data_IF_917240030533
#
_entry.id   IF_917240030533
#
_cell.length_a   1.000
_cell.length_b   1.000
_cell.length_c   1.000
_cell.angle_alpha   90.00
_cell.angle_beta   90.00
_cell.angle_gamma   90.00
#
_symmetry.space_group_name_H-M   'P 1'
#
loop_
_entity.id
_entity.type
_entity.pdbx_description
1 polymer ?
#
# COMPACT_ATOMS: atom_id res chain seq x y z
N UNK A 1 21.56 -4.71 -8.50
CA UNK A 1 22.02 -4.79 -7.53
C UNK A 1 21.17 -5.64 -6.28
N UNK A 2 22.11 -6.38 -5.65
CA UNK A 2 21.34 -7.07 -4.30
C UNK A 2 21.84 -6.60 -3.53
N UNK A 3 20.31 -5.60 -2.58
CA UNK A 3 20.63 -5.13 -2.01
C UNK A 3 20.55 -5.39 -0.63
N UNK A 4 19.77 -6.49 -0.45
CA UNK A 4 19.91 -7.48 0.29
C UNK A 4 21.03 -8.15 1.42
N UNK A 5 21.88 -8.56 0.51
CA UNK A 5 22.84 -8.59 0.93
C UNK A 5 23.57 -7.57 1.40
N UNK A 6 23.62 -6.41 1.64
CA UNK A 6 24.95 -5.49 2.26
C UNK A 6 24.32 -5.12 3.80
N UNK A 7 25.74 -4.82 4.16
CA UNK A 7 25.30 -4.30 5.46
C UNK A 7 24.12 -3.76 5.89
N UNK A 8 24.06 -3.34 6.68
CA UNK A 8 22.78 -2.97 7.40
C UNK A 8 23.00 -0.98 7.53
N UNK A 9 24.37 -0.27 7.04
CA UNK A 9 24.49 0.74 7.39
C UNK A 9 24.10 1.05 5.53
N UNK A 10 24.82 0.40 4.87
CA UNK A 10 24.39 0.79 3.50
C UNK A 10 22.80 0.54 2.64
N UNK A 11 22.15 -0.62 3.35
CA UNK A 11 21.16 -0.65 3.37
C UNK A 11 20.33 0.37 3.62
N UNK A 12 20.44 0.64 4.63
CA UNK A 12 19.72 1.97 5.53
C UNK A 12 20.26 3.86 4.62
N UNK A 13 21.21 3.88 4.15
CA UNK A 13 21.61 4.52 3.57
C UNK A 13 21.21 4.69 1.96
N UNK A 14 20.79 3.57 1.60
CA UNK A 14 20.51 3.57 -0.21
C UNK A 14 18.81 3.26 -0.05
N UNK A 15 18.49 3.54 0.95
CA UNK A 15 16.98 3.77 1.53
C UNK A 15 16.42 5.15 1.15
N UNK A 16 17.34 5.52 2.22
CA UNK A 16 17.32 7.57 2.01
C UNK A 16 17.55 7.93 0.78
N UNK A 17 18.54 7.17 -0.18
CA UNK A 17 19.09 7.54 -1.43
C UNK A 17 17.25 7.21 -2.19
N UNK A 18 16.99 6.61 -2.13
CA UNK A 18 15.91 5.78 -3.20
C UNK A 18 14.54 7.03 -2.56
N UNK A 19 14.26 7.54 -0.87
CA UNK A 19 13.22 8.72 -0.89
C UNK A 19 14.19 10.05 -1.57
N UNK A 20 14.87 10.33 -1.46
CA UNK A 20 15.65 11.76 -2.19
C UNK A 20 15.37 11.36 -4.04
N UNK A 21 15.11 10.36 -4.75
CA UNK A 21 15.75 10.08 -5.54
C UNK A 21 14.12 10.00 -6.22
N UNK A 22 13.25 9.59 -5.42
CA UNK A 22 11.76 9.44 -5.55
C UNK A 22 11.24 11.13 -5.38
N UNK A 23 11.57 11.69 -4.81
CA UNK A 23 11.29 13.43 -4.51
C UNK A 23 11.56 13.82 -5.78
N UNK A 24 13.32 13.75 -6.06
CA UNK A 24 13.30 14.65 -7.23
C UNK A 24 12.55 14.10 -8.32
N UNK A 25 12.34 12.81 -8.75
CA UNK A 25 11.16 12.80 -9.85
C UNK A 25 10.13 13.57 -9.56
N UNK A 26 9.83 12.82 -8.44
CA UNK A 26 8.12 13.73 -8.47
C UNK A 26 7.80 14.60 -8.32
N UNK A 27 8.89 15.95 -7.96
CA UNK A 27 8.83 17.08 -8.26
C UNK A 27 9.68 17.77 -9.73
N UNK A 28 10.00 16.79 -10.69
CA UNK A 28 10.19 17.15 -11.90
C UNK A 28 9.10 17.86 -12.54
N UNK A 29 9.03 19.20 -13.55
CA UNK A 29 8.17 19.65 -14.05
C UNK A 29 7.81 18.89 -14.84
N UNK A 30 8.22 17.79 -15.66
CA UNK A 30 7.50 16.97 -16.52
C UNK A 30 6.24 16.13 -15.80
N UNK A 31 7.13 15.24 -14.71
CA UNK A 31 5.90 14.48 -13.76
C UNK A 31 4.91 15.39 -13.08
N UNK A 32 4.90 16.66 -12.77
CA UNK A 32 3.99 17.09 -12.24
C UNK A 32 3.11 18.04 -13.63
N UNK A 33 3.11 18.16 -14.17
CA UNK A 33 2.68 18.67 -15.45
C UNK A 33 1.64 17.21 -15.87
N UNK A 34 2.48 15.82 -15.36
CA UNK A 34 1.85 15.12 -16.27
C UNK A 34 0.33 14.25 -15.45
N UNK A 35 0.74 14.51 -13.88
CA UNK A 35 -0.05 14.52 -12.91
C UNK A 35 -0.87 15.41 -12.98
N UNK A 36 -0.76 16.21 -12.84
CA UNK A 36 -2.29 17.52 -13.53
C UNK A 36 -2.63 16.98 -14.50
N UNK A 37 -2.77 16.89 -15.90
CA UNK A 37 -3.10 16.31 -16.88
C UNK A 37 -3.55 15.44 -16.92
N UNK A 38 -2.75 13.89 -16.24
CA UNK A 38 -3.92 12.89 -15.45
C UNK A 38 -5.15 13.26 -14.90
N UNK A 39 -4.96 13.95 -13.47
CA UNK A 39 -5.98 14.24 -12.77
C UNK A 39 -6.98 14.83 -13.40
N UNK A 40 -6.73 15.39 -14.50
CA UNK A 40 -7.76 16.36 -15.57
C UNK A 40 -8.67 15.66 -16.40
N UNK A 41 -7.79 14.53 -16.76
CA UNK A 41 -8.60 13.32 -17.84
C UNK A 41 -9.22 12.27 -17.05
N UNK A 42 -8.75 11.99 -15.87
CA UNK A 42 -9.05 11.10 -14.46
C UNK A 42 -9.54 11.88 -13.40
N UNK A 43 -10.59 12.35 -13.38
CA UNK A 43 -11.04 13.47 -12.19
C UNK A 43 -11.45 12.37 -10.90
N UNK A 44 -11.77 11.22 -11.26
CA UNK A 44 -11.76 10.09 -9.64
C UNK A 44 -10.64 9.81 -9.08
N UNK A 45 -10.85 10.70 -7.62
CA UNK A 45 -9.78 9.96 -6.51
C UNK A 45 -9.86 8.49 -6.22
N UNK A 46 -8.61 8.08 -6.13
CA UNK A 46 -9.12 6.54 -5.90
C UNK A 46 -7.62 6.42 -4.87
N UNK A 47 -8.66 5.39 -3.62
CA UNK A 47 -8.32 5.50 -2.48
C UNK A 47 -8.13 3.88 -2.67
N UNK A 48 -6.93 3.60 -1.74
CA UNK A 48 -6.72 2.10 -2.06
C UNK A 48 -6.45 1.50 -0.20
N UNK A 49 -7.19 0.80 0.35
CA UNK A 49 -7.11 0.27 1.31
C UNK A 49 -6.41 -1.25 1.16
N UNK A 50 -5.53 -1.47 1.94
CA UNK A 50 -4.68 -2.78 1.76
C UNK A 50 -3.65 -3.01 2.49
N UNK A 51 -3.20 -4.23 2.54
CA UNK A 51 -2.28 -5.00 3.28
C UNK A 51 -0.74 -4.40 3.66
N UNK A 52 -0.24 -4.30 4.76
CA UNK A 52 0.79 -3.94 5.08
C UNK A 52 2.11 -5.01 4.43
N UNK A 53 1.85 -6.33 3.62
CA UNK A 53 2.45 -6.89 2.71
C UNK A 53 3.09 -5.96 1.68
N UNK A 54 4.68 -6.11 1.76
CA UNK A 54 4.97 -5.38 0.76
C UNK A 54 4.78 -5.41 -1.20
N UNK A 55 4.41 -6.83 -1.23
CA UNK A 55 4.01 -7.40 -2.09
C UNK A 55 2.90 -6.52 -3.40
N UNK A 56 1.81 -5.96 -2.49
CA UNK A 56 1.13 -5.31 -2.61
C UNK A 56 0.99 -3.86 -2.82
N UNK A 57 1.80 -3.78 -4.10
CA UNK A 57 1.72 -2.94 -4.69
C UNK A 57 1.34 -2.13 -6.04
N UNK A 58 -0.44 -1.79 -5.74
CA UNK A 58 -0.96 -1.67 -6.33
C UNK A 58 -0.47 -0.46 -7.92
N UNK A 59 0.40 0.97 -7.25
CA UNK A 59 0.89 1.29 -8.58
C UNK A 59 1.74 0.67 -9.63
N UNK A 60 2.80 0.14 -8.91
CA UNK A 60 3.80 -1.14 -9.77
C UNK A 60 2.40 -2.13 -10.53
N UNK A 61 2.05 -2.81 -9.83
CA UNK A 61 1.04 -3.72 -10.68
C UNK A 61 0.04 -3.06 -11.59
N UNK A 62 -0.14 -1.90 -11.89
CA UNK A 62 -1.02 -1.29 -12.44
C UNK A 62 -0.49 -0.13 -13.71
N UNK A 63 1.29 -0.12 -13.47
CA UNK A 63 1.81 1.06 -14.27
C UNK A 63 1.21 2.43 -14.28
N UNK A 64 0.97 2.20 -12.92
CA UNK A 64 -0.10 3.38 -12.41
C UNK A 64 1.10 4.80 -11.67
N UNK A 65 1.67 5.60 -12.22
CA UNK A 65 2.49 6.98 -11.59
C UNK A 65 1.84 7.14 -10.26
N UNK A 66 3.20 7.03 -9.86
CA UNK A 66 2.98 7.51 -8.14
C UNK A 66 2.63 8.88 -7.99
N UNK A 67 1.82 8.88 -6.74
CA UNK A 67 0.95 9.67 -6.32
C UNK A 67 -0.36 10.31 -6.65
N UNK A 68 -1.08 9.43 -7.62
CA UNK A 68 -2.63 8.99 -8.08
C UNK A 68 -3.17 8.45 -7.13
N UNK A 69 -2.44 7.48 -6.63
CA UNK A 69 -3.44 6.36 -5.50
C UNK A 69 -2.82 6.75 -4.73
N UNK A 70 -4.18 6.84 -3.64
CA UNK A 70 -3.70 7.16 -2.31
C UNK A 70 -3.91 5.95 -0.94
N UNK A 71 -2.80 5.58 -0.56
CA UNK A 71 -2.80 4.01 -0.18
C UNK A 71 -2.92 4.70 1.48
N UNK A 72 -3.65 3.10 2.04
CA UNK A 72 -3.86 2.71 3.22
C UNK A 72 -3.45 1.68 3.53
N UNK A 73 -2.52 1.40 4.50
CA UNK A 73 -1.86 0.38 5.34
C UNK A 73 -2.39 -0.20 6.29
N UNK A 74 -2.63 -1.56 6.55
CA UNK A 74 -2.58 -2.32 7.94
C UNK A 74 -2.81 -3.67 7.44
N UNK A 75 -1.92 -4.06 8.76
CA UNK A 75 -1.96 -5.99 9.03
C UNK A 75 -3.21 -6.15 8.02
N UNK A 76 -3.42 -7.42 7.14
CA UNK A 76 -4.20 -7.92 6.46
C UNK A 76 -5.13 -7.14 5.58
N UNK A 77 -4.93 -5.89 5.69
CA UNK A 77 -5.64 -4.90 5.28
C UNK A 77 -7.35 -4.76 6.32
N UNK A 78 -6.93 -5.28 7.28
CA UNK A 78 -7.94 -4.87 8.47
C UNK A 78 -8.33 -3.81 8.44
N UNK A 79 -9.18 -3.41 8.27
CA UNK A 79 -9.72 -1.79 8.53
C UNK A 79 -10.83 -1.55 9.15
N UNK A 80 -11.28 -1.19 10.05
CA UNK A 80 -12.38 -0.49 10.69
C UNK A 80 -12.65 1.02 10.78
N UNK A 81 -13.71 1.45 10.08
CA UNK A 81 -13.78 2.81 9.93
C UNK A 81 -14.54 3.39 11.08
N UNK A 82 -14.90 2.42 12.04
CA UNK A 82 -15.32 3.12 13.32
C UNK A 82 -13.95 3.66 14.30
N UNK A 83 -12.67 2.71 13.87
CA UNK A 83 -11.67 3.68 14.68
C UNK A 83 -11.82 5.24 14.53
N UNK A 84 -12.05 6.05 15.45
CA UNK A 84 -11.73 7.21 15.78
C UNK A 84 -10.40 7.96 14.83
N UNK A 85 -9.17 7.22 14.65
CA UNK A 85 -7.92 8.25 13.83
C UNK A 85 -8.47 7.53 12.44
N UNK A 86 -8.77 6.66 12.06
CA UNK A 86 -8.92 5.91 10.68
C UNK A 86 -10.19 7.05 10.04
N UNK A 87 -11.17 6.62 10.47
CA UNK A 87 -12.60 7.20 10.65
C UNK A 87 -12.55 8.98 10.09
N UNK A 88 -11.81 9.24 11.00
CA UNK A 88 -11.38 10.78 10.84
C UNK A 88 -10.73 10.98 9.50
N UNK A 89 -9.74 10.40 9.36
CA UNK A 89 -8.63 10.68 8.12
C UNK A 89 -9.12 10.20 6.98
N UNK A 90 -10.43 9.60 6.60
CA UNK A 90 -10.99 8.30 5.66
C UNK A 90 -12.43 9.91 4.99
N UNK A 91 -13.11 10.06 6.38
CA UNK A 91 -13.91 11.21 5.98
C UNK A 91 -13.34 12.54 5.81
N UNK A 92 -11.93 13.35 6.23
CA UNK A 92 -11.38 14.55 5.97
C UNK A 92 -11.48 14.19 4.18
N UNK A 93 -10.61 13.17 3.85
CA UNK A 93 -10.09 12.72 2.54
C UNK A 93 -11.45 12.73 1.76
N UNK A 94 -12.70 11.87 1.82
CA UNK A 94 -13.80 12.44 0.98
C UNK A 94 -14.03 13.68 1.17
N UNK A 95 -14.60 14.47 2.16
CA UNK A 95 -15.20 15.61 2.16
C UNK A 95 -14.07 16.47 0.96
N UNK A 96 -12.75 16.43 1.50
CA UNK A 96 -11.87 17.40 0.49
C UNK A 96 -12.06 16.92 -0.85
N UNK A 97 -12.08 15.88 -1.60
CA UNK A 97 -12.40 15.50 -2.79
C UNK A 97 -14.04 15.64 -3.16
N UNK A 98 -14.59 15.51 -2.55
CA UNK A 98 -16.23 15.68 -2.88
C UNK A 98 -16.43 17.28 -3.03
N UNK A 99 -16.06 17.96 -1.90
CA UNK A 99 -15.88 19.47 -2.11
C UNK A 99 -15.26 20.39 -3.78
N UNK A 100 -14.35 19.66 -4.48
CA UNK A 100 -14.03 19.82 -5.04
C UNK A 100 -14.43 19.24 -6.61
N UNK A 101 -15.50 18.75 -6.19
CA UNK A 101 -16.72 18.32 -7.05
C UNK A 101 -16.63 16.88 -7.94
N UNK A 102 -15.63 15.92 -6.94
CA UNK A 102 -15.17 14.81 -8.03
C UNK A 102 -15.90 13.72 -6.60
N UNK A 103 -15.24 12.40 -7.63
CA UNK A 103 -15.89 11.27 -7.66
C UNK A 103 -14.53 10.75 -6.24
N UNK A 104 -15.07 10.05 -5.39
CA UNK A 104 -14.19 8.66 -4.66
C UNK A 104 -14.54 7.36 -5.44
N UNK A 105 -13.44 6.53 -5.56
CA UNK A 105 -13.45 5.29 -5.46
C UNK A 105 -12.27 4.47 -4.53
N UNK A 106 -13.04 3.61 -3.70
CA UNK A 106 -12.33 2.91 -2.77
C UNK A 106 -11.76 1.53 -3.45
N UNK A 107 -10.50 1.31 -3.35
CA UNK A 107 -10.27 0.24 -3.71
C UNK A 107 -9.78 -0.78 -2.36
N UNK A 108 -10.90 -1.58 -1.99
CA UNK A 108 -10.93 -2.07 -0.65
C UNK A 108 -10.38 -3.82 -1.14
N UNK A 109 -9.10 -3.60 -0.38
CA UNK A 109 -8.19 -5.19 -1.36
C UNK A 109 -7.93 -6.41 -0.32
N UNK A 110 -8.32 -7.29 -0.54
CA UNK A 110 -7.20 -8.71 0.25
C UNK A 110 -6.23 -8.98 -1.03
N UNK A 111 -5.18 -9.69 -0.52
CA UNK A 111 -4.78 -10.83 -1.57
C UNK A 111 -4.11 -12.19 -1.44
N UNK A 112 -3.90 -13.13 -2.21
CA UNK A 112 -3.65 -14.13 -2.01
C UNK A 112 -2.51 -14.87 -2.98
N UNK A 113 -2.23 -16.16 -2.23
CA UNK A 113 -1.21 -16.59 -3.71
C UNK A 113 -2.09 -18.04 -4.19
N UNK A 114 -2.32 -18.14 -5.60
CA UNK A 114 -2.69 -18.98 -6.44
C UNK A 114 -1.79 -20.15 -5.86
N UNK A 115 -0.37 -20.36 -6.65
CA UNK A 115 0.35 -20.90 -6.50
C UNK A 115 0.60 -22.12 -4.99
N UNK A 116 0.42 -21.25 -3.85
CA UNK A 116 0.80 -21.81 -2.65
C UNK A 116 0.18 -21.10 -1.51
N UNK A 117 -1.18 -21.41 -0.94
CA UNK A 117 -1.86 -20.54 0.33
C UNK A 117 -1.16 -20.41 1.04
N UNK A 118 -0.11 -20.93 1.42
CA UNK A 118 0.57 -20.52 2.76
C UNK A 118 1.88 -19.35 2.16
N UNK A 119 1.55 -18.51 1.13
CA UNK A 119 2.09 -17.40 0.77
C UNK A 119 1.32 -16.28 0.60
N UNK A 120 0.63 -16.37 1.37
CA UNK A 120 -1.13 -16.03 1.14
C UNK A 120 -0.68 -14.66 2.37
N UNK A 121 -2.15 -14.20 2.97
CA UNK A 121 -2.28 -12.99 3.88
C UNK A 121 -2.06 -13.80 5.39
N UNK A 122 -0.93 -13.58 5.87
CA UNK A 122 -0.84 -13.86 7.19
C UNK A 122 -1.47 -13.08 8.20
N UNK A 123 -1.84 -11.82 7.24
CA UNK A 123 -3.16 -11.27 8.25
C UNK A 123 -4.47 -12.02 8.74
N UNK A 124 -4.72 -13.00 7.83
CA UNK A 124 -5.93 -13.82 8.37
C UNK A 124 -5.64 -15.30 8.36
N UNK A 125 -3.84 -15.27 9.02
CA UNK A 125 -3.52 -16.75 9.12
C UNK A 125 -4.20 -17.77 7.59
N UNK A 126 -3.72 -16.89 6.27
CA UNK A 126 -4.03 -17.64 5.29
C UNK A 126 -5.13 -18.14 4.95
N UNK A 127 -5.96 -17.45 5.39
CA UNK A 127 -7.55 -17.80 5.42
C UNK A 127 -7.86 -16.76 4.38
N UNK A 128 -8.17 -17.14 2.94
CA UNK A 128 -8.66 -15.99 2.47
C UNK A 128 -9.71 -15.80 2.06
N UNK A 129 -10.86 -16.56 2.40
CA UNK A 129 -12.51 -16.80 2.65
C UNK A 129 -12.67 -15.44 3.66
N UNK A 130 -11.85 -15.71 4.79
CA UNK A 130 -11.53 -14.90 5.70
C UNK A 130 -11.28 -12.97 5.19
N UNK A 131 -10.43 -13.03 4.92
CA UNK A 131 -9.74 -11.70 3.99
C UNK A 131 -10.94 -11.17 3.29
N UNK A 132 -11.57 -11.77 1.95
CA UNK A 132 -12.66 -11.69 1.64
C UNK A 132 -14.06 -11.21 2.23
N UNK A 133 -14.09 -12.14 3.24
CA UNK A 133 -15.36 -11.65 4.43
C UNK A 133 -15.41 -10.46 4.81
N UNK A 134 -13.90 -9.52 5.15
CA UNK A 134 -13.48 -8.70 5.71
C UNK A 134 -13.12 -7.39 4.88
N UNK A 135 -13.22 -7.83 3.58
CA UNK A 135 -13.69 -6.52 2.37
C UNK A 135 -14.78 -6.52 2.39
N UNK A 136 -15.75 -7.51 2.22
CA UNK A 136 -17.09 -6.67 2.22
C UNK A 136 -17.58 -6.24 3.28
N UNK A 137 -16.68 -6.41 4.55
CA UNK A 137 -17.58 -5.29 5.89
C UNK A 137 -17.42 -4.06 5.84
N UNK A 138 -15.84 -4.02 5.47
CA UNK A 138 -15.02 -2.31 4.80
C UNK A 138 -16.42 -2.04 4.12
N UNK A 139 -16.53 -2.64 2.65
CA UNK A 139 -17.61 -1.74 1.91
C UNK A 139 -19.03 -1.68 2.75
N UNK A 140 -19.01 -2.43 3.25
CA UNK A 140 -21.09 -2.14 3.65
C UNK A 140 -20.31 -0.82 4.77
N UNK A 141 -19.34 -0.47 5.68
CA UNK A 141 -18.58 0.63 6.19
C UNK A 141 -18.67 1.61 5.92
N UNK A 142 -18.36 1.67 4.31
CA UNK A 142 -18.17 2.62 3.64
C UNK A 142 -19.49 3.25 3.15
N UNK A 143 -20.29 2.26 2.79
CA UNK A 143 -21.56 2.77 2.54
C UNK A 143 -22.17 3.20 3.19
N UNK A 144 -22.52 2.24 4.94
CA UNK A 144 -23.30 2.91 5.89
C UNK A 144 -22.40 4.82 6.02
N UNK A 145 -21.32 4.97 5.85
CA UNK A 145 -20.46 6.08 6.21
C UNK A 145 -21.33 7.17 5.32
N UNK A 146 -21.00 6.66 3.46
CA UNK A 146 -21.19 7.61 2.35
C UNK A 146 -22.00 7.47 1.55
N UNK A 147 -23.39 6.99 1.65
CA UNK A 147 -24.19 6.35 1.04
C UNK A 147 -23.95 4.92 0.40
N UNK A 148 -25.17 4.22 -0.02
CA UNK A 148 -25.17 2.83 -0.88
C UNK A 148 -25.96 3.55 -2.18
N UNK A 149 -25.98 4.50 -2.79
CA UNK A 149 -26.20 4.97 -3.83
C UNK A 149 -25.03 4.86 -5.39
N UNK A 150 -23.82 4.79 -4.60
CA UNK A 150 -22.43 4.67 -5.25
C UNK A 150 -22.50 5.92 -6.54
N UNK A 151 -22.90 6.82 -6.31
CA UNK A 151 -22.83 8.06 -6.96
C UNK A 151 -21.96 9.00 -6.60
N UNK A 152 -21.58 9.64 -5.97
CA UNK A 152 -20.09 9.90 -5.39
C UNK A 152 -18.83 9.26 -4.98
N UNK A 153 -19.23 8.23 -3.84
CA UNK A 153 -18.09 7.41 -3.34
C UNK A 153 -18.58 5.71 -3.69
N UNK A 154 -17.53 5.17 -4.40
CA UNK A 154 -17.67 3.35 -4.79
C UNK A 154 -16.67 2.69 -3.99
N UNK A 155 -17.37 1.75 -2.73
CA UNK A 155 -16.53 0.95 -2.71
C UNK A 155 -16.03 -0.53 -3.29
N UNK A 156 -15.47 -0.74 -4.18
CA UNK A 156 -14.96 -1.77 -4.77
C UNK A 156 -14.46 -2.45 -4.15
N UNK A 157 -15.00 -4.11 -3.61
CA UNK A 157 -14.21 -4.77 -3.65
C UNK A 157 -13.21 -5.82 -4.51
N UNK A 158 -11.70 -5.44 -3.87
CA UNK A 158 -10.62 -5.96 -5.07
C UNK A 158 -9.94 -7.36 -4.63
N UNK A 159 -9.88 -7.96 -5.18
CA UNK A 159 -8.45 -9.10 -5.08
C UNK A 159 -7.55 -9.17 -5.63
N UNK A 160 -6.08 -9.44 -4.71
CA UNK A 160 -4.84 -9.40 -5.27
C UNK A 160 -3.75 -10.68 -5.86
N UNK A 161 -3.95 -11.42 -6.62
CA UNK A 161 -3.14 -12.19 -6.63
C UNK A 161 -1.87 -11.69 -6.76
N UNK A 162 -0.99 -12.59 -5.81
CA UNK A 162 0.57 -11.92 -5.46
C UNK A 162 1.29 -12.90 -6.64
N UNK A 163 1.26 -14.13 -6.97
CA UNK A 163 2.58 -14.86 -8.06
C UNK A 163 2.30 -14.14 -9.26
N UNK A 164 1.39 -13.79 -10.13
CA UNK A 164 1.00 -12.67 -11.31
C UNK A 164 1.19 -11.28 -10.76
N UNK A 165 0.84 -10.86 -9.72
CA UNK A 165 0.49 -9.26 -9.32
C UNK A 165 -0.98 -9.15 -10.03
N UNK A 166 -1.89 -9.99 -10.27
CA UNK A 166 -3.38 -9.69 -10.97
C UNK A 166 -4.08 -9.38 -10.44
N UNK A 167 -5.01 -8.52 -10.46
CA UNK A 167 -6.20 -7.71 -9.70
C UNK A 167 -7.52 -9.15 -9.86
N UNK A 168 -8.06 -8.74 -9.25
CA UNK A 168 -9.79 -9.60 -9.52
C UNK A 168 -10.82 -8.60 -8.93
N UNK A 169 -11.71 -8.36 -9.92
CA UNK A 169 -12.67 -7.11 -9.99
C UNK A 169 -13.70 -8.02 -9.15
N UNK A 170 -14.49 -7.61 -8.13
CA UNK A 170 -15.87 -8.12 -8.16
C UNK A 170 -16.86 -7.20 -8.11
N UNK A 171 -17.81 -7.97 -8.69
CA UNK A 171 -19.32 -7.45 -9.48
C UNK A 171 -19.96 -7.30 -8.54
N UNK A 172 -21.23 -6.69 -8.46
CA UNK A 172 -22.74 -6.86 -7.95
C UNK A 172 -23.64 -7.76 -7.21
N UNK A 173 -23.52 -8.79 -8.57
CA UNK A 173 -23.93 -10.03 -8.12
C UNK A 173 -23.18 -11.18 -7.77
N UNK A 174 -21.78 -10.83 -7.75
CA UNK A 174 -20.77 -11.71 -7.10
C UNK A 174 -20.08 -12.40 -7.69
N UNK A 175 -20.19 -11.96 -9.34
CA UNK A 175 -19.73 -11.97 -10.19
C UNK A 175 -17.62 -11.88 -9.96
N UNK A 176 -16.46 -12.20 -10.70
CA UNK A 176 -15.60 -11.66 -10.29
C UNK A 176 -15.13 -11.83 -11.92
N UNK A 177 -13.96 -10.99 -12.09
CA UNK A 177 -13.37 -10.55 -13.51
C UNK A 177 -11.74 -10.97 -12.46
N UNK A 178 -11.45 -12.10 -13.23
CA UNK A 178 -9.90 -12.13 -12.89
C UNK A 178 -9.20 -11.59 -13.87
N UNK A 179 -8.13 -11.07 -14.06
CA UNK A 179 -7.43 -10.20 -14.98
C UNK A 179 -6.33 -11.38 -15.06
N UNK A 180 -5.95 -11.84 -14.43
CA UNK A 180 -5.20 -13.41 -14.54
C UNK A 180 -5.82 -13.92 -16.35
N UNK A 181 -7.03 -14.40 -16.41
CA UNK A 181 -7.61 -14.80 -17.12
C UNK A 181 -7.68 -14.19 -18.25
N UNK A 182 -7.11 -12.55 -18.45
CA UNK A 182 -7.26 -11.86 -19.91
C UNK A 182 -6.03 -11.87 -20.13
N UNK A 183 -5.39 -11.00 -21.10
CA UNK A 183 -4.51 -10.79 -22.28
C UNK A 183 -4.61 -9.57 -22.77
N UNK A 184 -3.56 -9.04 -23.24
CA UNK A 184 -3.32 -7.67 -23.98
C UNK A 184 -4.46 -7.06 -25.02
N UNK A 185 -4.89 -8.30 -25.50
CA UNK A 185 -5.70 -8.45 -26.96
C UNK A 185 -7.26 -8.64 -26.14
N UNK A 186 -7.72 -8.36 -25.18
CA UNK A 186 -8.82 -8.05 -24.34
C UNK A 186 -9.00 -6.75 -23.76
N UNK A 187 -8.36 -5.74 -23.72
CA UNK A 187 -8.22 -4.79 -23.52
C UNK A 187 -9.57 -3.82 -24.13
N UNK A 188 -9.98 -4.21 -25.58
CA UNK A 188 -10.61 -3.64 -26.40
C UNK A 188 -12.46 -3.71 -26.09
N UNK A 189 -12.55 -5.11 -25.05
CA UNK A 189 -13.55 -5.82 -24.66
C UNK A 189 -13.64 -5.24 -23.29
N UNK A 190 -12.78 -4.84 -22.49
CA UNK A 190 -12.61 -4.72 -20.97
C UNK A 190 -13.69 -3.42 -20.57
N UNK A 191 -14.11 -2.60 -21.35
CA UNK A 191 -14.52 -1.16 -21.19
C UNK A 191 -16.02 -2.02 -21.08
N UNK A 192 -16.80 -2.75 -21.93
CA UNK A 192 -18.08 -3.34 -21.83
C UNK A 192 -18.34 -4.91 -21.02
N UNK A 193 -16.64 -5.34 -20.37
CA UNK A 193 -17.05 -5.95 -19.69
C UNK A 193 -17.32 -5.83 -17.71
N UNK A 194 -17.01 -4.18 -17.90
CA UNK A 194 -16.56 -3.41 -16.56
C UNK A 194 -18.18 -3.05 -16.47
N UNK A 195 -18.45 -2.63 -17.70
CA UNK A 195 -19.99 -1.46 -17.38
C UNK A 195 -21.00 -3.05 -16.95
N UNK A 196 -20.90 -4.35 -17.22
CA UNK A 196 -21.53 -5.51 -16.84
C UNK A 196 -21.79 -5.79 -15.73
N UNK A 197 -20.29 -5.53 -15.23
CA UNK A 197 -19.72 -6.08 -13.53
C UNK A 197 -20.37 -5.57 -12.92
N UNK A 198 -20.02 -3.80 -13.26
CA UNK A 198 -20.09 -2.93 -11.99
C UNK A 198 -21.83 -2.35 -13.01
N UNK A 199 -22.55 -2.49 -13.21
CA UNK A 199 -23.63 -1.58 -13.52
C UNK A 199 -24.59 -0.22 -13.41
N UNK A 200 -23.97 0.01 -11.70
CA UNK A 200 -24.29 0.80 -10.51
C UNK A 200 -23.20 1.87 -10.41
N UNK A 201 -22.11 1.48 -10.59
CA UNK A 201 -20.77 2.30 -10.61
C UNK A 201 -20.79 3.44 -11.96
N UNK A 202 -20.62 4.26 -11.45
CA UNK A 202 -20.57 5.97 -12.35
C UNK A 202 -19.78 5.66 -13.69
N UNK A 203 -20.30 6.09 -14.87
CA UNK A 203 -19.64 6.08 -16.27
C UNK A 203 -18.13 6.36 -16.33
N UNK A 204 -18.22 7.54 -15.52
CA UNK A 204 -17.08 8.17 -15.28
C UNK A 204 -15.98 7.46 -14.21
N UNK A 205 -16.66 6.96 -13.07
CA UNK A 205 -15.60 6.14 -12.51
C UNK A 205 -15.34 4.86 -13.17
N UNK A 206 -16.14 4.41 -14.02
CA UNK A 206 -15.62 3.05 -14.73
C UNK A 206 -14.23 3.50 -15.97
N UNK A 207 -14.66 4.93 -16.31
CA UNK A 207 -13.65 5.32 -17.43
C UNK A 207 -12.15 5.64 -16.81
N UNK A 208 -12.50 5.84 -15.41
CA UNK A 208 -11.18 6.40 -14.80
C UNK A 208 -10.86 5.04 -13.92
N UNK A 209 -11.59 3.80 -13.73
CA UNK A 209 -10.83 2.60 -13.25
C UNK A 209 -9.65 1.97 -14.69
N UNK A 210 -10.53 2.20 -15.65
CA UNK A 210 -9.99 1.26 -16.45
C UNK A 210 -8.31 1.60 -17.25
N UNK A 211 -7.74 2.63 -17.26
CA UNK A 211 -6.65 2.64 -17.35
C UNK A 211 -5.70 1.75 -16.25
N UNK A 212 -6.08 1.94 -15.30
CA UNK A 212 -5.54 0.64 -14.03
C UNK A 212 -5.75 -0.75 -14.41
N UNK A 213 -6.68 -1.11 -14.74
CA UNK A 213 -6.95 -2.12 -15.54
C UNK A 213 -5.83 -3.04 -16.80
N UNK A 214 -5.91 -1.80 -17.49
CA UNK A 214 -4.84 -1.89 -19.07
C UNK A 214 -3.62 -2.03 -18.31
N UNK A 215 -3.07 -1.03 -17.07
CA UNK A 215 -1.68 -1.02 -17.24
C UNK A 215 -1.39 -2.77 -16.28
N UNK A 216 -2.75 -3.11 -14.93
CA UNK A 216 -2.32 -4.55 -15.15
C UNK A 216 -2.49 -5.62 -15.89
N UNK A 217 -3.22 -5.12 -16.82
CA UNK A 217 -2.80 -7.02 -18.39
C UNK A 217 -1.57 -6.47 -18.48
N UNK A 218 -0.73 -5.20 -19.15
CA UNK A 218 0.89 -4.92 -19.35
C UNK A 218 1.40 -5.69 -18.31
N UNK A 219 1.30 -5.83 -17.26
CA UNK A 219 2.22 -6.24 -15.94
C UNK A 219 1.93 -7.54 -16.09
N UNK A 220 0.66 -8.04 -15.91
CA UNK A 220 0.79 -9.76 -15.86
C UNK A 220 1.63 -10.34 -16.95
N UNK A 221 1.49 -9.72 -18.06
CA UNK A 221 2.17 -10.26 -19.33
C UNK A 221 3.99 -10.09 -18.77
N UNK A 222 3.64 -9.04 -18.57
CA UNK A 222 5.31 -8.45 -18.26
C UNK A 222 6.23 -10.05 -17.27
N UNK A 223 5.14 -9.67 -15.63
CA UNK A 223 5.44 -10.51 -15.09
C UNK A 223 5.77 -12.23 -15.32
N UNK A 224 4.51 -12.67 -16.58
CA UNK A 224 4.59 -13.99 -17.11
C UNK A 224 5.74 -14.13 -17.61
N UNK A 225 6.12 -13.06 -18.66
CA UNK A 225 7.37 -13.09 -19.41
C UNK A 225 9.40 -13.60 -18.55
N UNK A 226 8.80 -12.79 -17.07
CA UNK A 226 10.02 -12.62 -15.92
C UNK A 226 9.74 -14.23 -15.44
N UNK A 227 9.13 -14.95 -15.35
CA UNK A 227 8.96 -16.41 -14.38
C UNK A 227 9.13 -17.44 -15.95
N UNK A 228 9.04 -16.99 -16.91
CA UNK A 228 9.31 -17.83 -17.88
C UNK A 228 10.68 -17.84 -18.56
N UNK A 229 11.15 -16.59 -17.98
CA UNK A 229 13.11 -17.15 -17.56
C UNK A 229 13.58 -16.41 -16.71
N UNK A 230 12.88 -16.96 -15.67
CA UNK A 230 13.49 -17.43 -14.39
C UNK A 230 13.87 -15.99 -13.68
N UNK A 231 13.45 -14.82 -14.13
CA UNK A 231 14.29 -13.62 -13.23
C UNK A 231 13.20 -13.25 -11.93
N UNK A 232 11.92 -13.90 -12.25
CA UNK A 232 11.09 -13.57 -10.50
C UNK A 232 11.12 -14.47 -9.33
N UNK A 233 12.07 -15.81 -9.39
CA UNK A 233 12.36 -17.17 -8.65
C UNK A 233 12.01 -16.18 -6.92
N UNK A 234 12.44 -14.80 -6.61
CA UNK A 234 12.91 -14.75 -5.68
C UNK A 234 11.94 -13.30 -4.84
N UNK A 235 10.97 -12.69 -5.65
CA UNK A 235 10.20 -11.95 -5.11
C UNK A 235 9.02 -12.73 -4.77
N UNK A 236 8.98 -14.16 -4.68
CA UNK A 236 7.76 -14.70 -4.04
C UNK A 236 7.94 -14.95 -2.84
N UNK A 237 8.92 -14.64 -2.31
CA UNK A 237 9.51 -14.78 -0.74
C UNK A 237 9.49 -13.66 -0.13
N UNK A 238 9.39 -13.35 1.23
CA UNK A 238 9.35 -12.45 1.99
C UNK A 238 11.45 -11.91 2.24
N UNK A 239 11.47 -11.00 1.91
CA UNK A 239 13.02 -10.72 2.50
C UNK A 239 13.07 -9.22 2.83
N UNK A 240 11.96 -8.79 3.45
CA UNK A 240 11.87 -7.54 4.05
C UNK A 240 12.86 -7.26 5.28
N UNK A 241 13.48 -6.21 5.36
CA UNK A 241 14.28 -5.99 6.70
C UNK A 241 14.53 -4.19 7.40
N UNK A 242 13.22 -3.80 7.24
CA UNK A 242 12.96 -2.46 7.19
C UNK A 242 10.97 -2.55 8.02
N UNK A 243 10.84 -2.29 8.78
CA UNK A 243 9.77 -2.12 9.50
C UNK A 243 9.35 -0.81 9.73
N UNK A 244 8.10 0.14 8.64
CA UNK A 244 7.43 1.37 8.27
C UNK A 244 6.67 1.64 9.14
N UNK A 245 6.87 2.45 9.91
CA UNK A 245 5.50 3.10 10.64
C UNK A 245 4.89 3.97 10.19
N UNK A 246 3.79 4.86 10.31
CA UNK A 246 3.29 5.85 9.97
C UNK A 246 3.17 5.52 8.90
N UNK A 247 3.20 7.15 7.93
CA UNK A 247 2.55 7.45 6.26
C UNK A 247 3.95 7.61 5.76
N UNK A 248 3.41 8.02 4.40
CA UNK A 248 4.73 8.95 3.80
C UNK A 248 5.43 8.26 2.75
N UNK A 249 5.56 6.90 2.72
CA UNK A 249 6.30 5.44 2.10
C UNK A 249 6.16 5.35 0.31
N UNK A 250 5.62 6.25 -0.01
CA UNK A 250 5.14 6.07 -1.30
C UNK A 250 6.90 5.97 -1.93
N UNK A 251 7.85 6.10 -1.72
CA UNK A 251 9.00 5.87 -2.46
C UNK A 251 9.36 4.51 -2.36
N UNK A 252 9.36 3.76 -1.42
CA UNK A 252 9.23 2.48 -1.14
C UNK A 252 8.42 1.23 -2.29
N UNK A 253 8.24 1.63 -2.99
CA UNK A 253 7.95 0.71 -4.52
C UNK A 253 8.62 -0.70 -4.64
N UNK A 254 9.80 -0.80 -4.12
CA UNK A 254 10.61 -2.21 -4.36
C UNK A 254 9.66 -3.03 -3.79
N UNK A 255 9.49 -4.58 -4.14
CA UNK A 255 8.90 -5.27 -3.22
C UNK A 255 9.80 -6.06 -2.01
N UNK A 256 9.70 -6.85 -1.12
CA UNK A 256 10.41 -7.46 -0.13
C UNK A 256 11.37 -6.31 0.71
N UNK A 257 11.21 -5.08 0.55
CA UNK A 257 11.82 -4.15 1.48
C UNK A 257 12.07 -3.90 2.66
N UNK A 258 10.35 -3.66 2.53
CA UNK A 258 9.59 -2.89 4.08
C UNK A 258 8.19 -3.58 4.46
N UNK A 259 8.04 -3.75 5.58
CA UNK A 259 6.91 -4.15 5.86
C UNK A 259 5.95 -2.55 6.03
N UNK A 260 5.25 -2.06 6.14
CA UNK A 260 4.58 -1.13 6.18
C UNK A 260 3.12 -0.59 7.22
N UNK A 261 3.44 -0.26 8.33
CA UNK A 261 2.11 0.01 9.01
C UNK A 261 1.63 1.15 9.72
N UNK A 262 0.46 1.58 8.79
CA UNK A 262 -0.36 2.97 9.08
C UNK A 262 -0.64 2.78 10.72
N UNK A 263 -1.04 3.87 11.07
CA UNK A 263 -1.45 3.91 12.46
C UNK A 263 -3.55 3.93 12.70
N UNK A 264 -3.71 2.34 11.71
CA UNK A 264 -5.03 2.54 11.71
C UNK A 264 -5.85 1.51 12.32
N UNK A 265 -5.31 0.88 13.29
CA UNK A 265 -5.63 -0.61 14.16
C UNK A 265 -5.43 0.63 16.14
N UNK A 266 -6.48 0.13 16.65
CA UNK A 266 -6.46 0.74 18.15
C UNK A 266 -5.62 -0.40 18.79
N UNK A 267 -5.20 -1.73 18.58
CA UNK A 267 -3.90 -2.59 18.83
C UNK A 267 -3.22 -2.39 17.94
N UNK A 268 -2.00 -1.24 17.95
CA UNK A 268 -0.93 -0.86 17.04
C UNK A 268 0.17 -1.76 17.30
N UNK A 269 -0.15 -2.40 18.40
CA UNK A 269 1.53 -3.69 18.81
C UNK A 269 1.09 -5.01 18.07
N UNK A 270 0.02 -5.24 17.66
CA UNK A 270 -0.07 -6.38 16.91
C UNK A 270 0.37 -6.56 15.40
N UNK A 271 0.06 -5.19 14.83
CA UNK A 271 0.82 -5.36 13.79
C UNK A 271 2.50 -5.12 13.65
N UNK A 272 3.02 -4.31 14.61
CA UNK A 272 4.29 -4.41 14.48
C UNK A 272 4.91 -5.73 15.04
N UNK A 273 4.14 -6.70 16.32
CA UNK A 273 5.14 -7.78 16.77
C UNK A 273 4.39 -8.87 15.60
N UNK A 274 4.01 -8.94 14.78
CA UNK A 274 3.89 -9.85 13.26
C UNK A 274 5.38 -9.41 12.31
N UNK A 275 4.99 -7.78 12.50
CA UNK A 275 6.04 -7.31 11.46
C UNK A 275 7.64 -7.60 11.72
N UNK A 276 7.81 -7.52 13.22
CA UNK A 276 8.72 -8.02 14.44
C UNK A 276 9.47 -9.76 14.11
N UNK A 277 8.69 -10.42 14.05
CA UNK A 277 8.51 -11.89 13.25
C UNK A 277 8.97 -12.12 12.21
N UNK A 278 7.90 -11.64 11.55
CA UNK A 278 8.71 -11.77 9.65
C UNK A 278 10.42 -11.31 9.81
N UNK A 279 10.69 -10.16 10.35
CA UNK A 279 11.96 -9.77 10.11
C UNK A 279 12.85 -11.21 10.98
N UNK A 280 12.68 -11.46 12.13
CA UNK A 280 13.38 -12.39 12.76
C UNK A 280 13.37 -14.05 11.80
N UNK A 281 11.93 -14.33 11.29
CA UNK A 281 11.74 -15.32 10.45
C UNK A 281 13.12 -15.26 9.20
N UNK A 282 13.20 -14.21 8.74
CA UNK A 282 13.84 -13.82 7.32
C UNK A 282 15.30 -14.21 8.20
N UNK A 283 15.71 -13.34 8.90
CA UNK A 283 17.19 -13.59 9.25
C UNK A 283 17.86 -15.05 9.57
N UNK A 284 16.91 -15.73 10.59
CA UNK A 284 17.16 -17.00 10.98
C UNK A 284 17.00 -17.93 9.24
N UNK A 285 16.05 -17.65 8.49
CA UNK A 285 16.54 -18.63 6.88
C UNK A 285 17.00 -18.36 6.55
N UNK A 286 18.35 -17.37 6.69
CA UNK A 286 19.18 -16.33 5.93
C UNK A 286 18.51 -16.02 4.77
N UNK A 287 17.62 -15.30 4.99
CA UNK A 287 16.90 -14.65 3.60
C UNK A 287 17.24 -13.27 3.17
N UNK A 288 17.63 -12.51 4.67
CA UNK A 288 18.98 -11.57 4.93
C UNK A 288 19.51 -11.40 5.65
N UNK A 289 20.19 -10.80 5.84
CA UNK A 289 21.75 -10.67 6.89
C UNK A 289 21.45 -10.59 8.70
N UNK A 290 22.35 -11.33 9.53
CA UNK A 290 22.00 -11.28 10.79
C UNK A 290 22.43 -9.99 11.80
N UNK A 291 22.80 -8.89 10.92
CA UNK A 291 23.43 -7.78 11.05
C UNK A 291 22.29 -6.66 11.62
N UNK A 292 21.03 -6.90 11.71
CA UNK A 292 20.08 -5.77 12.18
C UNK A 292 19.11 -5.28 10.96
N UNK A 293 18.17 -4.43 11.35
CA UNK A 293 17.06 -4.25 10.72
C UNK A 293 16.94 -2.63 10.98
N UNK A 294 15.96 -1.78 10.04
CA UNK A 294 15.46 -0.75 10.18
C UNK A 294 13.98 -0.65 10.64
N UNK A 295 13.90 0.17 11.71
CA UNK A 295 12.42 0.88 12.63
C UNK A 295 12.61 2.09 12.06
N UNK A 296 11.89 2.69 10.77
CA UNK A 296 11.62 3.72 9.90
C UNK A 296 10.22 4.36 10.67
N UNK A 297 9.98 4.94 11.33
CA UNK A 297 8.62 5.53 11.76
C UNK A 297 8.54 7.04 10.67
N UNK A 298 7.26 7.48 10.09
CA UNK A 298 7.35 8.72 9.54
C UNK A 298 5.69 9.42 9.65
N UNK A 299 5.52 10.35 9.71
CA UNK A 299 4.07 11.03 9.42
C UNK A 299 4.46 12.23 8.45
N UNK A 300 3.30 12.40 7.34
CA UNK A 300 3.31 13.00 6.22
C UNK A 300 2.50 14.91 6.95
N UNK A 301 2.72 15.69 6.32
CA UNK A 301 2.75 16.94 6.59
C UNK A 301 2.41 18.00 5.48
N UNK A 302 1.21 18.69 5.18
CA UNK A 302 0.86 19.45 4.13
C UNK A 302 1.19 21.15 4.05
N UNK A 303 1.29 21.43 5.40
CA UNK A 303 1.98 22.33 5.70
C UNK A 303 2.46 22.87 6.68
N UNK A 304 3.36 23.94 6.56
CA UNK A 304 4.49 24.62 7.41
C UNK A 304 4.20 25.02 8.74
N UNK A 305 4.82 24.75 9.93
CA UNK A 305 4.27 25.38 11.15
C UNK A 305 3.47 24.59 11.88
N UNK A 306 1.95 24.36 12.34
CA UNK A 306 1.36 23.47 13.08
C UNK A 306 1.37 21.97 12.76
N UNK A 307 0.94 22.08 11.19
CA UNK A 307 1.08 20.75 10.83
C UNK A 307 2.32 19.77 10.68
N UNK A 308 3.40 20.44 10.47
CA UNK A 308 4.68 20.15 10.66
C UNK A 308 5.18 19.51 11.77
N UNK A 309 4.76 20.76 12.66
CA UNK A 309 4.88 20.44 14.45
C UNK A 309 3.94 18.97 15.02
N UNK A 310 3.35 18.44 14.64
CA UNK A 310 2.21 17.71 15.02
C UNK A 310 2.95 16.65 14.15
N UNK A 311 3.31 16.35 12.79
CA UNK A 311 3.55 15.56 11.93
C UNK A 311 5.05 15.08 13.30
N UNK A 312 6.22 15.83 13.01
CA UNK A 312 7.19 15.34 14.52
C UNK A 312 6.42 14.67 15.50
N UNK A 313 6.07 15.50 16.53
CA UNK A 313 5.62 14.95 17.48
C UNK A 313 4.89 13.46 17.21
N UNK A 314 3.96 13.35 16.06
CA UNK A 314 3.52 11.64 16.20
C UNK A 314 4.25 11.02 15.71
N UNK A 315 5.44 11.06 14.36
CA UNK A 315 6.81 10.32 14.40
C UNK A 315 7.39 9.97 15.32
N UNK A 316 8.02 10.51 16.43
CA UNK A 316 8.90 10.86 17.48
C UNK A 316 7.79 9.44 18.60
N UNK A 317 6.24 9.93 18.61
CA UNK A 317 5.51 8.61 19.69
C UNK A 317 5.71 7.25 18.82
N UNK A 318 5.32 7.10 17.22
CA UNK A 318 5.43 6.01 16.53
C UNK A 318 6.77 5.58 16.74
N UNK A 319 8.04 5.96 16.78
CA UNK A 319 9.19 5.55 16.61
C UNK A 319 9.65 4.99 18.09
N UNK A 320 9.24 5.53 19.53
CA UNK A 320 9.86 5.23 20.67
C UNK A 320 8.55 3.94 20.62
N UNK A 321 7.01 3.84 20.70
CA UNK A 321 6.34 3.19 20.69
C UNK A 321 6.40 1.64 19.82
N UNK A 322 7.35 1.41 18.94
CA UNK A 322 7.24 0.43 18.25
C UNK A 322 8.53 0.06 18.52
N UNK A 323 9.70 0.80 19.16
CA UNK A 323 10.93 0.29 19.43
C UNK A 323 10.84 -0.39 20.65
N UNK A 324 9.65 0.21 21.61
CA UNK A 324 9.69 0.10 23.27
C UNK A 324 8.82 -1.77 22.86
N UNK A 325 7.70 -1.81 22.15
CA UNK A 325 6.91 -2.95 21.80
C UNK A 325 8.19 -4.31 21.14
N UNK A 326 8.44 -3.50 20.27
CA UNK A 326 10.39 -4.89 19.95
C UNK A 326 10.66 -5.04 20.40
N UNK A 327 11.18 -4.27 21.85
CA UNK A 327 12.16 -4.28 22.54
C UNK A 327 11.86 -5.35 23.90
N UNK A 328 10.93 -5.24 24.32
CA UNK A 328 10.09 -6.11 25.23
C UNK A 328 9.92 -7.56 25.18
N UNK A 329 8.48 -7.63 23.01
CA UNK A 329 8.51 -9.14 22.97
C UNK A 329 9.96 -9.62 21.98
N UNK A 330 11.08 -9.00 21.55
CA UNK A 330 12.04 -9.40 20.58
C UNK A 330 13.29 -9.08 21.67
N UNK A 331 13.67 -9.58 22.40
CA UNK A 331 14.76 -8.16 23.30
C UNK A 331 16.29 -8.63 22.54
N UNK A 332 16.89 -9.85 21.58
CA UNK A 332 17.63 -9.57 20.82
C UNK A 332 17.29 -9.03 19.40
N UNK A 333 15.98 -9.09 19.12
CA UNK A 333 16.25 -8.90 17.59
C UNK A 333 15.97 -6.64 17.76
N UNK A 334 15.53 -6.76 18.85
CA UNK A 334 15.34 -5.10 19.16
C UNK A 334 16.58 -4.75 19.67
N UNK A 335 17.65 -5.63 20.38
CA UNK A 335 19.67 -5.30 20.17
C UNK A 335 19.99 -4.66 19.07
N UNK A 336 19.43 -5.14 17.72
CA UNK A 336 20.19 -5.10 16.69
C UNK A 336 18.84 -4.13 15.77
N UNK A 337 17.84 -3.30 16.10
CA UNK A 337 17.37 -2.59 15.64
C UNK A 337 17.53 -0.88 15.57
N UNK A 338 18.07 -0.47 14.26
CA UNK A 338 18.84 0.55 13.84
C UNK A 338 17.09 1.75 13.79
N UNK A 339 17.08 2.20 14.53
CA UNK A 339 15.84 3.46 15.05
C UNK A 339 16.30 4.86 14.12
N UNK A 340 15.71 5.38 12.73
CA UNK A 340 14.85 6.65 12.41
C UNK A 340 13.72 7.02 12.32
N UNK A 341 13.68 8.65 12.61
CA UNK A 341 12.70 9.13 12.68
C UNK A 341 12.37 10.17 11.20
N UNK A 342 11.69 10.34 11.02
CA UNK A 342 11.41 11.41 9.91
C UNK A 342 10.00 11.92 9.72
N UNK A 343 9.85 13.01 8.87
CA UNK A 343 8.74 13.40 8.39
C UNK A 343 8.75 13.71 6.86
N UNK A 344 7.38 13.42 6.08
CA UNK A 344 7.08 13.26 5.42
C UNK A 344 6.46 14.83 4.34
N UNK A 345 7.06 15.72 3.80
CA UNK A 345 6.38 17.10 3.02
C UNK A 345 5.87 16.37 2.02
N UNK A 346 3.95 16.30 2.17
CA UNK A 346 3.29 15.66 1.40
C UNK A 346 3.26 16.06 -0.21
N UNK A 347 3.51 17.91 -0.48
CA UNK A 347 3.23 18.27 -1.67
C UNK A 347 4.74 18.38 -2.74
N UNK A 348 5.78 18.13 -1.92
CA UNK A 348 7.51 17.66 -2.45
C UNK A 348 7.85 16.09 -2.23
N UNK A 349 7.04 14.86 -1.51
CA UNK A 349 7.22 14.15 -1.18
C UNK A 349 8.94 13.98 -0.67
N UNK A 350 9.64 15.22 -0.21
CA UNK A 350 10.84 14.83 0.46
C UNK A 350 10.32 14.35 1.87
N UNK A 351 11.49 13.39 1.80
CA UNK A 351 11.81 12.81 3.71
C UNK A 351 12.33 13.42 4.04
N UNK A 352 12.13 13.98 5.59
CA UNK A 352 13.14 14.70 6.48
C UNK A 352 13.46 13.82 7.53
N UNK A 353 14.51 13.32 7.95
CA UNK A 353 14.98 12.86 9.10
C UNK A 353 15.42 14.34 10.05
N UNK A 354 14.23 13.40 11.63
CA UNK A 354 14.16 14.28 12.57
C UNK A 354 15.32 13.45 13.49
N UNK A 355 15.61 14.70 14.52
CA UNK A 355 16.19 14.39 15.92
C UNK A 355 15.08 13.34 16.48
N UNK A 356 14.99 12.13 16.96
CA UNK A 356 14.01 11.72 18.07
C UNK A 356 14.67 12.66 19.38
N UNK A 357 13.81 13.27 19.99
CA UNK A 357 13.60 13.77 21.04
C UNK A 357 13.11 13.29 22.20
N UNK A 358 14.36 12.52 22.70
CA UNK A 358 14.10 11.54 24.07
C UNK A 358 13.04 12.15 25.22
#
# INVERSE_FOLDING_TARGET
MDIHGKPIAERIDWLFGLADRHAAMYRSPEAWLARQRYQAEHPTAIAVLKCMDGRINIPVATNTPVGLLMPFRNLGGIFDLGWPHLGEVLAHHVQRVVSAGRHVLFLVTYHYSQGEPKRGCAGFDYDTAAAIAHTYEIRRQVEHIFGGDHATVYPLVCGFETDEDALVIHGTAGEQLHLADLTTADRTTLEQRLAALLPDMPAQMRADLLPLLHGNLEHVESVRSQIRSRERLLDIEHREWTICLGRGFDFLHTPNVALIIGPYSPNLDVPIRRAASIIEANMQAGRIPDDGFLLLASVPYEEIGVDRARAELKSSFLSSFAADVIRREFPRLGGQMTTRTAVLDWRSRTLEAIASKQ
#
